data_IF_524172916900
#
_entry.id   IF_524172916900
#
_cell.length_a   1.000
_cell.length_b   1.000
_cell.length_c   1.000
_cell.angle_alpha   90.00
_cell.angle_beta   90.00
_cell.angle_gamma   90.00
#
_symmetry.space_group_name_H-M   'P 1'
#
loop_
_entity.id
_entity.type
_entity.pdbx_description
1 polymer ?
#
# COMPACT_ATOMS: atom_id res chain seq x y z
N UNK A 1 27.56 -9.99 9.14
CA UNK A 1 26.11 -9.95 9.02
C UNK A 1 26.29 -10.31 7.54
N UNK A 2 25.38 -11.28 6.91
CA UNK A 2 25.42 -11.37 5.57
C UNK A 2 24.19 -11.07 4.64
N UNK A 3 24.32 -9.77 3.53
CA UNK A 3 23.17 -9.54 3.36
C UNK A 3 22.45 -10.46 2.00
N UNK A 4 21.67 -11.21 1.56
CA UNK A 4 21.67 -12.04 0.57
C UNK A 4 20.23 -11.89 -0.45
N UNK A 5 20.44 -12.14 -1.50
CA UNK A 5 18.66 -11.81 -2.00
C UNK A 5 17.55 -12.88 -2.02
N UNK A 6 16.46 -12.77 -1.58
CA UNK A 6 15.57 -13.45 -1.11
C UNK A 6 15.19 -14.09 -2.31
N UNK A 7 15.00 -15.38 -2.19
CA UNK A 7 14.74 -16.45 -3.46
C UNK A 7 13.08 -16.57 -2.84
N UNK A 8 11.81 -15.64 -3.13
CA UNK A 8 10.42 -16.51 -2.62
C UNK A 8 9.98 -17.75 -3.01
N UNK A 9 10.98 -18.49 -3.70
CA UNK A 9 10.51 -19.95 -3.82
C UNK A 9 10.87 -20.49 -2.31
N UNK A 10 11.77 -19.92 -2.08
CA UNK A 10 12.40 -20.77 -0.60
C UNK A 10 11.61 -20.51 0.69
N UNK A 11 11.21 -21.72 0.93
CA UNK A 11 10.08 -21.39 2.11
C UNK A 11 10.91 -20.77 3.58
N UNK A 12 11.62 -21.51 3.55
CA UNK A 12 12.88 -21.00 4.81
C UNK A 12 12.94 -19.56 4.92
N UNK A 13 13.68 -19.22 3.79
CA UNK A 13 14.11 -17.92 3.36
C UNK A 13 12.71 -16.85 4.19
N UNK A 14 11.76 -17.23 2.92
CA UNK A 14 10.64 -16.39 3.28
C UNK A 14 9.96 -16.59 4.58
N UNK A 15 9.81 -17.68 5.40
CA UNK A 15 9.74 -17.69 6.87
C UNK A 15 10.72 -16.88 8.13
N UNK A 16 11.61 -17.15 7.47
CA UNK A 16 12.66 -15.78 7.78
C UNK A 16 12.25 -14.83 8.36
N UNK A 17 11.90 -14.39 6.58
CA UNK A 17 11.50 -12.88 6.63
C UNK A 17 10.32 -12.63 7.23
N UNK A 18 9.31 -13.25 7.31
CA UNK A 18 7.87 -13.60 7.65
C UNK A 18 8.00 -13.48 9.62
N UNK A 19 9.09 -13.72 10.18
CA UNK A 19 9.34 -13.51 11.21
C UNK A 19 10.05 -12.05 11.77
N UNK A 20 10.72 -11.98 11.10
CA UNK A 20 11.33 -10.31 11.15
C UNK A 20 9.44 -9.16 10.89
N UNK A 21 9.36 -9.75 10.07
CA UNK A 21 7.87 -8.80 9.56
C UNK A 21 7.06 -8.84 11.06
N UNK A 22 6.99 -10.47 11.10
CA UNK A 22 5.92 -10.05 12.84
C UNK A 22 6.39 -9.37 13.96
N UNK A 23 7.40 -9.72 13.80
CA UNK A 23 8.51 -8.92 15.31
C UNK A 23 8.21 -7.18 15.52
N UNK A 24 8.31 -7.06 13.48
CA UNK A 24 8.69 -5.39 14.12
C UNK A 24 6.94 -4.63 14.11
N UNK A 25 5.87 -5.62 13.31
CA UNK A 25 4.76 -5.42 13.24
C UNK A 25 3.95 -5.31 14.52
N UNK A 26 4.23 -6.52 15.19
CA UNK A 26 4.01 -6.18 17.27
C UNK A 26 4.70 -4.87 17.80
N UNK A 27 5.52 -4.61 17.47
CA UNK A 27 6.12 -3.52 18.20
C UNK A 27 5.45 -2.33 17.80
N UNK A 28 5.37 -2.02 16.12
CA UNK A 28 5.31 -0.75 15.83
C UNK A 28 3.99 -0.03 15.51
N UNK A 29 2.68 -1.84 15.03
CA UNK A 29 1.44 -1.83 14.48
C UNK A 29 0.93 -2.64 15.02
N UNK A 30 0.99 -2.81 16.74
CA UNK A 30 0.23 -3.95 17.52
C UNK A 30 -1.87 -4.25 16.93
N UNK A 31 -2.56 -2.96 16.33
CA UNK A 31 -3.56 -2.22 16.07
C UNK A 31 -3.68 -3.16 14.31
N UNK A 32 -2.78 -3.28 13.37
CA UNK A 32 -2.95 -3.09 12.47
C UNK A 32 -2.75 -5.10 12.04
N UNK A 33 -3.45 -4.62 10.45
CA UNK A 33 -3.75 -5.90 10.05
C UNK A 33 -2.27 -7.10 9.96
N UNK A 34 -3.11 -8.28 10.11
CA UNK A 34 -1.79 -9.20 9.94
C UNK A 34 -1.19 -9.35 8.52
N UNK A 35 0.06 -9.61 8.77
CA UNK A 35 0.31 -9.93 7.26
C UNK A 35 0.50 -11.57 7.39
N UNK A 36 0.35 -12.30 5.98
CA UNK A 36 0.19 -13.50 6.38
C UNK A 36 1.58 -14.33 5.73
N UNK A 37 1.74 -15.16 5.42
CA UNK A 37 3.32 -15.90 4.94
C UNK A 37 2.60 -15.83 3.30
N UNK A 38 1.60 -16.31 2.76
CA UNK A 38 1.81 -16.45 1.65
C UNK A 38 1.15 -14.50 1.30
N UNK A 39 1.03 -13.44 1.57
CA UNK A 39 1.04 -12.53 1.27
C UNK A 39 2.73 -11.85 0.91
N UNK A 40 3.56 -12.50 2.11
CA UNK A 40 4.79 -11.34 2.02
C UNK A 40 5.70 -12.02 1.38
N UNK A 41 5.41 -13.73 0.87
CA UNK A 41 6.06 -14.29 -0.51
C UNK A 41 5.68 -13.69 -1.54
N UNK A 42 4.42 -13.44 -1.82
CA UNK A 42 4.31 -12.71 -3.10
C UNK A 42 4.64 -11.26 -3.50
N UNK A 43 4.44 -10.53 -2.47
CA UNK A 43 4.81 -9.11 -1.92
C UNK A 43 6.88 -8.88 -2.75
N UNK A 44 7.40 -10.18 -1.71
CA UNK A 44 8.90 -10.18 -2.19
C UNK A 44 9.11 -10.72 -3.35
N UNK A 45 8.27 -11.03 -4.09
CA UNK A 45 8.41 -11.24 -5.45
C UNK A 45 8.25 -10.20 -6.51
N UNK A 46 6.96 -9.49 -6.16
CA UNK A 46 6.22 -8.88 -7.24
C UNK A 46 6.25 -7.60 -6.73
N UNK A 47 6.11 -7.13 -5.58
CA UNK A 47 5.14 -6.10 -4.94
C UNK A 47 4.28 -5.68 -5.35
N UNK A 48 3.26 -4.60 -4.86
CA UNK A 48 2.13 -4.28 -5.28
C UNK A 48 1.54 -4.19 -6.66
N UNK A 49 2.43 -3.75 -7.28
CA UNK A 49 2.07 -3.25 -8.72
C UNK A 49 2.46 -4.38 -10.23
N UNK A 50 3.58 -5.08 -9.54
CA UNK A 50 4.15 -6.08 -10.47
C UNK A 50 5.16 -5.31 -11.23
N UNK A 51 5.75 -4.14 -10.87
CA UNK A 51 7.12 -3.65 -10.92
C UNK A 51 7.94 -4.29 -10.61
N UNK A 52 9.23 -4.22 -11.50
CA UNK A 52 10.64 -5.02 -11.19
C UNK A 52 11.07 -4.76 -10.24
N UNK A 53 11.07 -5.92 -9.41
CA UNK A 53 11.97 -5.23 -8.07
C UNK A 53 13.01 -6.42 -7.45
N UNK A 54 13.32 -5.81 -6.67
CA UNK A 54 14.41 -6.32 -5.51
C UNK A 54 14.39 -7.00 -3.79
N UNK A 55 14.47 -8.22 -3.56
CA UNK A 55 14.26 -8.58 -2.39
C UNK A 55 15.57 -9.16 -1.55
N UNK A 56 16.09 -8.51 -0.39
CA UNK A 56 17.52 -8.89 0.54
C UNK A 56 16.95 -8.85 1.51
N UNK A 57 17.64 -9.83 2.00
CA UNK A 57 17.77 -9.83 4.07
C UNK A 57 19.12 -10.24 4.84
N UNK A 58 19.02 -9.72 5.28
CA UNK A 58 20.64 -9.40 6.39
C UNK A 58 20.18 -10.93 7.78
N UNK A 59 20.95 -11.71 7.16
CA UNK A 59 20.99 -13.35 8.19
C UNK A 59 22.61 -13.17 9.20
N UNK A 60 22.41 -13.91 10.29
CA UNK A 60 23.39 -14.52 10.71
C UNK A 60 25.00 -14.35 9.93
N UNK A 61 26.13 -14.83 10.44
CA UNK A 61 27.02 -14.86 10.07
C UNK A 61 27.25 -16.83 10.83
N UNK A 62 26.90 -17.77 9.59
CA UNK A 62 27.18 -19.08 9.83
C UNK A 62 25.96 -19.80 9.25
N UNK A 63 25.68 -21.02 9.78
CA UNK A 63 25.21 -21.91 9.19
C UNK A 63 23.29 -21.81 9.76
N UNK A 64 22.63 -20.59 10.67
CA UNK A 64 21.99 -20.32 10.90
C UNK A 64 21.27 -18.92 10.31
N UNK A 65 20.30 -19.29 9.75
CA UNK A 65 19.48 -18.59 8.62
C UNK A 65 18.62 -17.46 9.37
N UNK A 66 18.88 -17.45 10.65
CA UNK A 66 17.95 -16.19 11.32
C UNK A 66 18.21 -15.02 10.55
N UNK A 67 16.95 -14.06 9.90
CA UNK A 67 17.23 -12.65 9.46
C UNK A 67 16.75 -11.78 10.56
N UNK A 68 17.53 -10.64 10.67
CA UNK A 68 17.45 -9.84 11.33
C UNK A 68 16.68 -8.17 10.91
N UNK A 69 16.73 -8.57 9.18
CA UNK A 69 16.05 -7.23 8.39
C UNK A 69 15.85 -8.21 7.24
N UNK A 70 15.10 -7.34 6.66
CA UNK A 70 15.06 -7.33 5.28
C UNK A 70 14.68 -6.02 4.44
N UNK A 71 14.81 -6.06 2.91
CA UNK A 71 14.14 -4.72 2.39
C UNK A 71 13.66 -5.20 1.04
N UNK A 72 12.58 -4.62 0.07
CA UNK A 72 12.43 -4.43 -0.60
C UNK A 72 12.18 -3.36 -1.28
N UNK A 73 12.88 -3.92 -3.15
CA UNK A 73 13.19 -2.18 -3.53
C UNK A 73 12.80 -2.39 -5.19
N UNK A 74 11.62 -1.66 -5.12
CA UNK A 74 11.04 -1.42 -6.77
C UNK A 74 11.78 -0.24 -7.48
N UNK A 75 11.51 -0.48 -8.63
CA UNK A 75 12.52 -0.27 -9.58
C UNK A 75 11.68 0.15 -10.82
N UNK A 76 10.68 0.92 -10.42
CA UNK A 76 9.73 1.50 -11.71
C UNK A 76 10.20 1.39 -13.39
N UNK A 77 9.71 1.42 -14.09
CA UNK A 77 10.13 0.85 -15.36
C UNK A 77 9.38 1.92 -16.85
N UNK A 78 8.13 2.56 -16.44
CA UNK A 78 7.63 3.35 -17.60
C UNK A 78 7.94 5.22 -16.73
N UNK A 79 7.39 5.32 -15.45
CA UNK A 79 6.71 6.79 -15.04
C UNK A 79 8.27 6.67 -13.84
N UNK A 80 8.53 8.03 -13.60
CA UNK A 80 9.27 7.57 -12.14
C UNK A 80 11.14 7.15 -12.42
N UNK A 81 11.60 7.11 -13.04
CA UNK A 81 12.92 6.22 -13.69
C UNK A 81 13.65 6.45 -12.88
N UNK A 82 13.93 8.07 -12.53
CA UNK A 82 14.92 8.20 -10.99
C UNK A 82 14.57 7.89 -9.86
N UNK A 83 13.47 7.17 -9.64
CA UNK A 83 13.20 6.73 -8.08
C UNK A 83 13.45 5.27 -7.87
N UNK A 84 13.48 4.81 -6.53
CA UNK A 84 12.82 3.52 -6.39
C UNK A 84 12.14 3.38 -5.21
N UNK A 85 11.40 2.97 -4.99
CA UNK A 85 10.50 2.57 -3.68
C UNK A 85 11.12 1.27 -2.86
N UNK A 86 11.38 1.88 -1.43
CA UNK A 86 12.03 1.40 -0.24
C UNK A 86 11.17 0.90 0.65
N UNK A 87 11.22 -0.36 0.83
CA UNK A 87 10.60 -0.93 2.46
C UNK A 87 11.30 -1.81 2.78
N UNK A 88 11.78 -1.34 4.23
CA UNK A 88 12.86 -2.03 5.28
C UNK A 88 12.35 -2.15 5.86
N UNK A 89 12.18 -3.55 6.61
CA UNK A 89 12.00 -4.22 7.77
C UNK A 89 12.81 -4.75 8.77
N UNK A 90 12.97 -4.26 9.75
CA UNK A 90 14.22 -4.72 10.63
C UNK A 90 13.99 -5.42 11.97
N UNK A 91 14.43 -6.14 12.53
CA UNK A 91 13.84 -6.66 14.44
C UNK A 91 13.86 -5.88 15.19
N UNK A 92 13.20 -5.31 15.85
CA UNK A 92 13.06 -4.13 17.12
C UNK A 92 14.43 -4.73 17.35
N UNK A 93 15.35 -3.53 17.76
CA UNK A 93 17.03 -3.89 18.50
C UNK A 93 17.00 -2.41 18.63
N UNK A 94 17.84 -2.29 19.86
CA UNK A 94 18.82 -0.65 20.61
C UNK A 94 19.60 -0.31 19.85
N UNK A 95 20.25 -1.13 18.88
CA UNK A 95 21.26 -0.66 17.78
C UNK A 95 20.34 -0.50 16.40
N UNK A 96 21.00 0.19 15.97
CA UNK A 96 21.03 0.32 14.29
C UNK A 96 21.35 0.02 12.95
N UNK A 97 22.08 -0.92 13.36
CA UNK A 97 23.44 -1.72 12.63
C UNK A 97 22.92 -1.88 11.32
N UNK A 98 22.14 -2.83 11.32
CA UNK A 98 21.02 -3.56 10.79
C UNK A 98 20.24 -2.76 9.50
N UNK A 99 19.56 -1.53 9.89
CA UNK A 99 18.99 -1.13 9.12
C UNK A 99 19.75 -0.27 8.42
N UNK A 100 20.86 0.17 9.19
CA UNK A 100 21.78 0.92 8.13
C UNK A 100 23.01 0.15 6.87
N UNK A 101 23.26 -1.26 7.46
CA UNK A 101 23.74 -1.81 6.27
C UNK A 101 22.67 -2.26 5.23
N UNK A 102 21.50 -2.84 5.84
CA UNK A 102 20.41 -2.78 4.63
C UNK A 102 20.05 -1.57 3.44
N UNK A 103 20.18 -0.08 4.03
CA UNK A 103 19.60 0.54 3.94
C UNK A 103 20.83 1.66 2.66
N UNK A 104 21.74 0.58 3.32
CA UNK A 104 23.33 1.32 2.08
C UNK A 104 23.29 0.19 1.14
N UNK A 105 23.49 -0.78 1.71
CA UNK A 105 23.19 -2.10 0.61
C UNK A 105 21.72 -1.25 -0.73
N UNK A 106 20.73 -1.00 -0.35
CA UNK A 106 19.92 -0.66 -1.37
C UNK A 106 20.23 0.42 -1.58
N UNK A 107 20.72 1.60 -1.10
CA UNK A 107 21.49 2.97 -2.05
C UNK A 107 22.41 2.23 -2.92
N UNK A 108 23.06 1.11 -2.79
CA UNK A 108 24.09 1.24 -4.01
C UNK A 108 23.48 -0.03 -4.78
N UNK A 109 21.85 -0.99 -4.55
CA UNK A 109 21.45 -1.47 -5.48
C UNK A 109 20.66 -0.67 -6.69
N UNK A 110 20.17 0.63 -5.73
CA UNK A 110 19.22 1.95 -6.88
C UNK A 110 20.14 2.50 -7.41
N UNK A 111 21.51 2.61 -7.32
CA UNK A 111 22.58 3.21 -7.71
C UNK A 111 22.81 2.70 -8.96
N UNK A 112 22.83 1.30 -8.87
CA UNK A 112 23.51 0.13 -10.25
C UNK A 112 21.93 -0.36 -11.40
N UNK A 113 21.46 0.67 -10.61
CA UNK A 113 20.24 0.72 -11.74
C UNK A 113 19.71 1.68 -11.81
N UNK A 114 20.31 2.67 -12.00
CA UNK A 114 20.29 3.68 -12.31
C UNK A 114 19.16 5.26 -11.72
N UNK A 115 18.75 5.01 -10.59
CA UNK A 115 18.06 5.52 -9.53
C UNK A 115 19.05 6.57 -8.81
N UNK A 116 18.44 7.83 -8.89
CA UNK A 116 19.00 9.35 -7.66
C UNK A 116 18.30 8.82 -6.48
N UNK A 117 17.10 8.70 -6.68
CA UNK A 117 15.87 9.21 -5.31
C UNK A 117 15.23 7.71 -4.89
N UNK A 118 15.60 7.65 -3.60
CA UNK A 118 14.95 6.38 -2.66
C UNK A 118 13.70 7.28 -2.17
N UNK A 119 12.66 6.91 -2.39
CA UNK A 119 11.09 7.35 -1.72
C UNK A 119 10.73 6.04 -0.50
N UNK A 120 10.73 6.10 0.22
CA UNK A 120 10.78 5.57 1.55
C UNK A 120 9.64 5.87 2.49
N UNK A 121 9.07 4.60 3.10
CA UNK A 121 7.74 4.89 4.03
C UNK A 121 8.16 4.06 5.09
N UNK A 122 7.90 4.90 6.36
CA UNK A 122 8.20 4.72 7.60
C UNK A 122 6.49 4.71 8.43
N UNK A 123 6.69 4.37 9.58
CA UNK A 123 5.74 4.50 10.87
C UNK A 123 6.06 6.13 11.17
N UNK A 124 4.90 6.83 11.57
CA UNK A 124 5.29 8.51 12.19
C UNK A 124 5.17 7.73 13.41
N UNK A 125 6.49 8.89 13.61
CA UNK A 125 7.24 8.52 15.66
C UNK A 125 7.73 7.46 15.42
N UNK A 126 8.01 6.38 14.65
CA UNK A 126 9.07 5.23 14.82
C UNK A 126 10.41 5.35 14.60
N UNK A 127 11.29 4.27 15.45
CA UNK A 127 12.41 4.50 15.55
C UNK A 127 13.01 4.36 14.29
N UNK A 128 12.52 3.69 12.94
CA UNK A 128 13.32 3.71 11.75
C UNK A 128 12.79 5.11 11.03
N UNK A 129 12.05 5.83 11.17
CA UNK A 129 11.41 7.49 11.06
C UNK A 129 12.66 8.45 11.31
N UNK A 130 12.91 7.89 12.52
CA UNK A 130 13.76 8.95 13.13
C UNK A 130 15.42 8.87 12.61
N UNK A 131 15.61 7.18 12.26
CA UNK A 131 16.94 6.41 12.00
C UNK A 131 16.67 7.13 10.25
N UNK A 132 15.94 7.49 9.29
CA UNK A 132 15.92 7.89 7.94
C UNK A 132 16.10 9.32 8.46
N UNK A 133 15.56 10.18 9.15
CA UNK A 133 15.72 11.36 9.22
C UNK A 133 17.27 11.77 9.40
N UNK A 134 17.75 11.14 10.47
CA UNK A 134 19.21 11.21 10.99
C UNK A 134 20.32 10.70 9.45
N UNK A 135 19.43 9.65 8.69
CA UNK A 135 20.17 9.48 7.16
C UNK A 135 20.20 10.83 6.66
N UNK A 136 19.22 11.42 6.50
CA UNK A 136 19.13 12.88 5.47
C UNK A 136 17.73 12.95 4.81
N UNK A 137 17.34 11.55 5.06
CA UNK A 137 15.53 11.81 4.53
C UNK A 137 14.76 12.94 4.73
N UNK A 138 13.72 13.22 4.20
CA UNK A 138 13.26 14.72 3.67
C UNK A 138 11.75 14.03 4.28
N UNK A 139 10.94 14.72 4.65
CA UNK A 139 9.58 14.64 5.08
C UNK A 139 8.94 14.85 3.14
N UNK A 140 7.80 14.14 2.90
CA UNK A 140 7.19 14.80 1.74
C UNK A 140 5.61 14.71 2.25
N UNK A 141 5.39 13.81 2.49
CA UNK A 141 3.83 13.78 2.83
C UNK A 141 3.71 12.85 3.79
N UNK A 142 2.60 12.78 4.67
CA UNK A 142 1.77 11.84 5.55
C UNK A 142 0.62 11.33 4.83
N UNK A 143 0.19 10.06 5.00
CA UNK A 143 -0.75 9.02 4.57
C UNK A 143 -1.47 8.41 5.76
N UNK A 144 -2.54 8.94 6.38
CA UNK A 144 -3.38 8.48 7.41
C UNK A 144 -3.91 7.35 6.81
N UNK A 145 -3.56 6.13 7.82
CA UNK A 145 -4.30 5.31 8.09
C UNK A 145 -5.76 5.06 8.48
N UNK A 146 -6.62 4.41 8.16
CA UNK A 146 -7.83 4.61 8.59
C UNK A 146 -8.53 2.92 8.71
N UNK A 147 -9.34 2.77 9.58
CA UNK A 147 -10.18 1.85 9.72
C UNK A 147 -11.76 2.13 9.91
N UNK A 148 -12.54 0.97 9.48
CA UNK A 148 -13.80 0.47 9.66
C UNK A 148 -13.75 -0.94 10.69
N UNK A 149 -14.45 -0.48 11.46
CA UNK A 149 -14.98 -1.57 12.38
C UNK A 149 -16.29 -1.76 12.00
N UNK A 150 -16.39 -2.72 11.53
CA UNK A 150 -17.65 -3.53 11.07
C UNK A 150 -18.73 -3.99 12.12
N UNK A 151 -18.23 -4.69 12.85
CA UNK A 151 -18.69 -4.80 14.00
C UNK A 151 -19.62 -3.38 14.91
N UNK A 152 -19.19 -2.96 15.14
CA UNK A 152 -19.86 -1.48 15.60
C UNK A 152 -20.90 -0.43 14.92
N UNK A 153 -20.97 -1.03 13.60
CA UNK A 153 -22.18 -0.34 12.74
C UNK A 153 -23.27 -0.41 12.73
N UNK A 154 -24.20 0.45 12.76
CA UNK A 154 -25.53 0.11 12.99
C UNK A 154 -26.24 -1.05 11.90
N UNK A 155 -27.22 -1.47 12.20
CA UNK A 155 -28.03 -2.14 11.34
C UNK A 155 -27.91 -1.32 10.26
N UNK A 156 -27.90 -1.91 8.89
CA UNK A 156 -28.49 -0.93 7.81
C UNK A 156 -27.96 0.31 7.55
N UNK A 157 -26.26 0.74 8.06
CA UNK A 157 -26.64 1.78 7.88
C UNK A 157 -25.80 2.25 6.56
N UNK A 158 -25.10 0.78 6.07
CA UNK A 158 -24.40 0.77 4.44
C UNK A 158 -25.55 1.23 3.76
N UNK A 159 -26.62 0.55 4.09
CA UNK A 159 -27.71 0.44 2.82
C UNK A 159 -28.50 2.09 3.08
N UNK A 160 -28.31 2.38 3.73
CA UNK A 160 -29.35 3.74 4.58
C UNK A 160 -28.04 4.90 3.71
N UNK A 161 -26.91 5.25 3.98
CA UNK A 161 -26.00 5.74 2.89
C UNK A 161 -26.30 5.47 1.41
N UNK A 162 -26.16 4.21 1.32
CA UNK A 162 -26.00 3.98 -0.57
C UNK A 162 -27.60 4.13 -0.83
N UNK A 163 -27.99 4.53 -0.16
CA UNK A 163 -29.85 4.93 -0.91
C UNK A 163 -30.01 6.26 -0.51
N UNK A 164 -29.11 7.07 0.12
CA UNK A 164 -29.14 8.80 0.40
C UNK A 164 -27.99 9.02 -0.62
N UNK A 165 -27.11 8.25 -1.30
CA UNK A 165 -25.98 8.70 -2.11
C UNK A 165 -26.87 8.62 -3.61
N UNK A 166 -27.71 7.56 -3.86
CA UNK A 166 -28.30 7.34 -4.92
C UNK A 166 -29.72 8.13 -5.80
N UNK A 167 -30.19 9.10 -4.72
CA UNK A 167 -30.79 9.96 -5.19
C UNK A 167 -29.74 11.06 -5.94
N UNK A 168 -28.56 10.99 -5.56
CA UNK A 168 -27.78 11.91 -6.28
C UNK A 168 -27.90 11.26 -7.50
N UNK A 169 -27.46 9.74 -7.87
CA UNK A 169 -26.45 9.62 -9.06
C UNK A 169 -28.06 9.15 -10.05
N UNK A 170 -28.86 9.75 -10.47
CA UNK A 170 -29.83 9.56 -11.29
C UNK A 170 -29.02 9.68 -12.47
N UNK A 171 -29.16 8.28 -13.54
CA UNK A 171 -29.00 8.09 -14.96
C UNK A 171 -27.31 7.34 -14.74
N UNK A 172 -27.50 6.67 -13.60
CA UNK A 172 -26.18 5.74 -12.95
C UNK A 172 -26.88 4.64 -12.74
N UNK A 173 -26.20 3.18 -12.47
CA UNK A 173 -26.67 2.12 -12.80
C UNK A 173 -25.29 1.36 -11.77
N UNK A 174 -25.70 0.71 -10.91
CA UNK A 174 -24.53 -0.16 -10.37
C UNK A 174 -23.88 -1.81 -10.99
N UNK A 175 -22.81 -2.30 -10.83
CA UNK A 175 -22.59 -3.35 -11.37
C UNK A 175 -21.38 -3.61 -10.56
N UNK A 176 -21.19 -5.39 -10.04
CA UNK A 176 -20.05 -5.57 -9.09
C UNK A 176 -19.27 -7.06 -10.25
N UNK A 177 -18.15 -7.23 -9.85
CA UNK A 177 -17.76 -8.59 -9.60
C UNK A 177 -16.51 -9.03 -8.75
N UNK A 178 -16.06 -10.26 -8.89
CA UNK A 178 -14.85 -10.61 -7.95
C UNK A 178 -14.19 -11.01 -8.81
N UNK A 179 -12.51 -11.42 -8.36
CA UNK A 179 -11.20 -11.44 -9.03
C UNK A 179 -10.96 -10.49 -9.83
N UNK A 180 -10.63 -10.95 -11.45
CA UNK A 180 -9.95 -9.76 -12.25
C UNK A 180 -10.84 -9.06 -13.02
N UNK A 181 -10.55 -7.80 -13.14
CA UNK A 181 -11.47 -7.10 -14.69
C UNK A 181 -11.95 -7.73 -15.49
N UNK A 182 -13.18 -7.85 -15.75
CA UNK A 182 -13.68 -8.22 -17.17
C UNK A 182 -13.60 -7.47 -18.20
N UNK A 183 -12.71 -8.28 -19.55
CA UNK A 183 -12.17 -7.87 -20.65
C UNK A 183 -12.88 -6.32 -20.89
N UNK A 184 -14.18 -6.36 -21.30
CA UNK A 184 -15.30 -5.14 -21.57
C UNK A 184 -14.60 -4.19 -21.14
N UNK A 185 -14.29 -3.94 -19.31
CA UNK A 185 -14.30 -2.45 -18.43
C UNK A 185 -12.73 -2.63 -18.34
N UNK A 186 -11.72 -2.94 -18.89
CA UNK A 186 -10.13 -2.84 -18.93
C UNK A 186 -10.62 -1.48 -19.21
N UNK A 187 -10.70 -0.74 -20.51
CA UNK A 187 -10.17 -0.07 -20.76
C UNK A 187 -10.78 1.42 -19.68
N UNK A 188 -12.39 1.15 -19.11
CA UNK A 188 -12.52 2.04 -18.32
C UNK A 188 -11.62 1.76 -16.98
N UNK A 189 -11.30 0.92 -16.52
CA UNK A 189 -10.40 1.06 -15.16
C UNK A 189 -9.20 1.83 -15.43
N UNK A 190 -8.26 1.39 -16.69
CA UNK A 190 -7.01 2.28 -17.03
C UNK A 190 -8.09 3.81 -17.02
N UNK A 191 -8.91 4.27 -17.39
CA UNK A 191 -9.38 5.95 -17.25
C UNK A 191 -9.72 6.38 -15.79
N UNK A 192 -10.06 5.36 -15.28
CA UNK A 192 -10.46 5.69 -13.93
C UNK A 192 -9.47 5.44 -12.53
N UNK A 193 -8.02 4.77 -13.46
CA UNK A 193 -6.54 4.88 -12.60
C UNK A 193 -6.02 6.19 -12.91
N UNK A 194 -5.89 6.06 -14.47
CA UNK A 194 -5.51 7.52 -15.18
C UNK A 194 -6.26 8.86 -14.05
N UNK A 195 -7.29 8.99 -13.62
CA UNK A 195 -8.12 10.23 -13.18
C UNK A 195 -7.61 9.92 -11.41
N UNK A 196 -7.33 8.79 -11.17
CA UNK A 196 -6.16 9.38 -9.94
C UNK A 196 -4.92 9.64 -10.06
N UNK A 197 -4.38 10.53 -10.86
CA UNK A 197 -3.66 11.87 -11.13
C UNK A 197 -4.17 12.79 -10.68
N UNK A 198 -5.61 12.93 -10.37
CA UNK A 198 -5.68 13.93 -9.49
C UNK A 198 -5.54 14.14 -8.18
N UNK A 199 -5.43 12.93 -7.49
CA UNK A 199 -5.26 13.17 -6.38
C UNK A 199 -3.97 13.96 -5.75
N UNK A 200 -4.05 14.34 -4.46
CA UNK A 200 -2.72 15.15 -3.99
C UNK A 200 -1.68 14.30 -4.34
N UNK A 201 -0.55 14.67 -4.61
CA UNK A 201 1.01 13.71 -4.67
C UNK A 201 1.93 14.72 -4.55
N UNK A 202 2.83 14.11 -4.38
CA UNK A 202 4.50 14.56 -4.12
C UNK A 202 4.65 15.62 -5.15
N UNK A 203 5.21 16.84 -5.11
CA UNK A 203 5.87 17.65 -6.37
C UNK A 203 6.60 16.43 -7.44
N UNK A 204 6.79 16.14 -8.17
CA UNK A 204 7.98 16.11 -9.24
C UNK A 204 7.78 14.31 -9.50
N UNK A 205 6.72 14.05 -9.02
CA UNK A 205 6.22 12.49 -9.57
C UNK A 205 5.27 12.73 -10.93
N UNK A 206 6.14 11.93 -11.39
CA UNK A 206 5.16 11.95 -13.15
C UNK A 206 3.91 11.15 -12.58
N UNK A 207 3.23 11.85 -13.60
CA UNK A 207 1.58 10.91 -14.17
C UNK A 207 1.98 9.36 -14.23
N UNK A 208 1.15 8.45 -13.83
CA UNK A 208 0.55 7.38 -14.46
C UNK A 208 0.39 7.51 -15.18
N UNK A 209 0.70 6.63 -16.11
CA UNK A 209 -0.13 6.14 -17.47
C UNK A 209 -0.88 4.68 -17.66
N UNK A 210 -1.86 4.99 -17.59
CA UNK A 210 -2.63 3.43 -17.84
C UNK A 210 -3.35 3.43 -18.84
N UNK A 211 -3.25 1.84 -19.54
CA UNK A 211 -4.01 1.41 -20.43
C UNK A 211 -4.50 0.00 -20.01
N UNK A 212 -5.74 -0.22 -21.15
CA UNK A 212 -6.09 -1.86 -20.90
C UNK A 212 -4.79 -3.16 -21.02
N UNK A 213 -3.90 -2.82 -20.82
CA UNK A 213 -2.56 -3.40 -20.94
C UNK A 213 -1.75 -3.65 -19.64
N UNK A 214 -1.78 -2.51 -19.28
CA UNK A 214 -0.61 -2.09 -17.87
C UNK A 214 -2.40 -2.56 -16.91
N UNK A 215 -3.78 -2.59 -17.02
CA UNK A 215 -4.44 -3.15 -15.54
C UNK A 215 -4.29 -4.49 -15.85
N UNK A 216 -4.49 -5.13 -17.04
CA UNK A 216 -4.29 -7.00 -16.95
C UNK A 216 -3.11 -7.28 -16.21
N UNK A 217 -1.87 -6.53 -16.61
CA UNK A 217 -0.68 -7.11 -16.34
C UNK A 217 -0.13 -6.42 -15.17
N UNK A 218 -0.66 -5.57 -14.58
CA UNK A 218 -0.40 -4.73 -12.73
C UNK A 218 -1.45 -5.28 -12.22
N UNK A 219 -2.41 -4.82 -12.16
CA UNK A 219 -3.87 -5.01 -11.46
C UNK A 219 -3.91 -6.01 -10.85
N UNK A 220 -4.56 -6.77 -12.27
CA UNK A 220 -5.12 -7.72 -11.95
C UNK A 220 -4.29 -9.23 -11.88
N UNK A 221 -3.28 -8.92 -12.72
CA UNK A 221 -1.56 -10.11 -12.43
C UNK A 221 -1.31 -10.11 -10.57
N UNK A 222 -1.38 -9.20 -10.02
CA UNK A 222 -1.41 -8.68 -8.73
C UNK A 222 -2.28 -10.00 -7.60
N UNK A 223 -3.53 -9.14 -7.90
CA UNK A 223 -4.82 -10.25 -7.79
C UNK A 223 -4.38 -11.51 -7.39
N UNK A 224 -4.32 -12.15 -8.81
CA UNK A 224 -4.42 -13.64 -9.38
C UNK A 224 -2.92 -13.84 -8.15
N UNK A 225 -1.88 -13.44 -7.94
CA UNK A 225 -0.74 -13.89 -7.34
C UNK A 225 -0.56 -13.57 -6.13
N UNK A 226 -1.24 -12.35 -5.58
CA UNK A 226 -1.21 -12.58 -3.92
C UNK A 226 -2.06 -13.62 -3.71
N UNK A 227 -2.83 -13.58 -4.45
CA UNK A 227 -4.30 -14.98 -4.23
C UNK A 227 -5.17 -14.47 -3.20
N UNK A 228 -5.66 -13.04 -2.80
CA UNK A 228 -6.26 -12.15 -2.79
C UNK A 228 -8.01 -12.42 -3.23
N UNK A 229 -8.88 -12.45 -2.46
CA UNK A 229 -9.93 -12.15 -2.81
C UNK A 229 -10.26 -10.84 -2.96
N UNK A 230 -10.74 -10.61 -4.19
CA UNK A 230 -11.13 -9.25 -4.93
C UNK A 230 -12.58 -8.67 -4.75
N UNK A 231 -12.81 -7.57 -4.50
CA UNK A 231 -14.09 -7.38 -5.13
C UNK A 231 -14.36 -5.86 -5.65
N UNK A 232 -15.30 -5.56 -6.30
CA UNK A 232 -15.05 -4.30 -7.70
C UNK A 232 -16.49 -4.10 -7.45
N UNK A 233 -16.83 -2.60 -6.83
CA UNK A 233 -18.09 -1.84 -7.37
C UNK A 233 -17.80 -1.05 -8.56
N UNK A 234 -18.63 -1.01 -9.52
CA UNK A 234 -18.71 0.40 -10.26
C UNK A 234 -20.00 1.11 -10.67
N UNK A 235 -20.04 2.02 -10.80
CA UNK A 235 -21.36 2.93 -11.10
C UNK A 235 -20.79 3.13 -12.77
N UNK A 236 -21.78 2.66 -13.33
CA UNK A 236 -22.54 3.10 -14.94
C UNK A 236 -22.78 3.85 -15.30
N UNK A 237 -22.82 4.48 -16.42
CA UNK A 237 -23.06 5.66 -16.79
C UNK A 237 -24.48 5.30 -17.75
N UNK A 238 -26.22 5.46 -17.56
CA UNK A 238 -26.73 4.61 -18.03
C UNK A 238 -26.25 5.04 -19.64
N UNK A 239 -26.36 6.25 -20.15
CA UNK A 239 -26.61 6.70 -21.57
C UNK A 239 -25.17 6.61 -22.43
N UNK A 240 -23.89 6.26 -21.36
CA UNK A 240 -23.28 5.78 -22.69
C UNK A 240 -22.34 4.27 -22.36
N UNK A 241 -23.11 3.73 -21.35
CA UNK A 241 -22.54 2.15 -20.55
C UNK A 241 -21.24 2.48 -20.15
N UNK A 242 -20.38 3.53 -20.05
CA UNK A 242 -19.55 3.56 -19.10
C UNK A 242 -19.23 3.68 -18.11
N UNK A 243 -17.85 3.22 -17.32
CA UNK A 243 -17.83 3.13 -15.94
C UNK A 243 -17.55 4.80 -15.74
N UNK A 244 -18.22 5.48 -14.76
CA UNK A 244 -18.33 6.91 -14.08
C UNK A 244 -17.39 6.59 -12.50
N UNK A 245 -17.51 5.60 -12.21
CA UNK A 245 -16.69 5.06 -10.86
C UNK A 245 -16.49 4.22 -10.80
N UNK A 246 -15.19 3.69 -9.79
CA UNK A 246 -15.11 2.93 -9.24
C UNK A 246 -14.64 2.49 -7.73
N UNK A 247 -14.55 1.22 -7.25
CA UNK A 247 -14.18 1.36 -5.64
C UNK A 247 -13.77 -0.53 -6.16
N UNK A 248 -12.71 -0.81 -5.01
CA UNK A 248 -12.18 -1.86 -5.44
C UNK A 248 -11.49 -2.57 -3.39
N UNK A 249 -11.75 -3.77 -3.45
CA UNK A 249 -11.74 -4.47 -1.89
C UNK A 249 -10.85 -5.89 -1.80
N UNK A 250 -10.03 -5.78 -1.47
CA UNK A 250 -9.18 -7.27 -0.74
C UNK A 250 -9.59 -7.86 0.27
N UNK A 251 -9.38 -8.97 0.76
CA UNK A 251 -9.08 -9.72 1.69
C UNK A 251 -8.14 -11.13 1.05
N UNK A 252 -7.51 -11.15 2.00
CA UNK A 252 -6.39 -12.22 2.53
C UNK A 252 -7.08 -13.58 2.69
N UNK A 253 -7.35 -14.63 2.26
CA UNK A 253 -8.13 -15.63 2.64
C UNK A 253 -7.51 -16.50 3.80
N UNK A 254 -6.05 -15.89 4.40
CA UNK A 254 -5.29 -16.59 5.60
C UNK A 254 -5.53 -15.35 6.64
N UNK A 255 -6.38 -14.08 6.31
CA UNK A 255 -7.00 -13.27 6.92
C UNK A 255 -8.15 -12.60 6.71
N UNK A 256 -8.98 -13.34 6.77
CA UNK A 256 -10.49 -13.08 6.55
C UNK A 256 -11.20 -11.96 6.91
N UNK A 257 -10.92 -11.64 8.38
CA UNK A 257 -11.22 -10.69 9.11
C UNK A 257 -10.86 -9.57 8.87
N UNK A 258 -10.17 -8.94 8.12
CA UNK A 258 -9.30 -7.87 7.73
C UNK A 258 -9.63 -8.07 6.16
N UNK A 259 -10.36 -6.60 5.58
CA UNK A 259 -10.01 -6.27 4.23
C UNK A 259 -9.22 -5.02 4.04
N UNK A 260 -8.33 -5.32 2.83
CA UNK A 260 -7.87 -3.44 2.34
C UNK A 260 -8.62 -2.94 1.52
N UNK A 261 -8.86 -1.63 1.30
CA UNK A 261 -9.49 -1.04 0.48
C UNK A 261 -8.65 -0.10 -0.21
N UNK A 262 -8.84 -0.60 -1.50
CA UNK A 262 -8.05 -0.43 -2.51
C UNK A 262 -8.16 1.21 -3.18
N UNK A 263 -8.24 1.19 -4.44
CA UNK A 263 -8.58 2.25 -5.01
C UNK A 263 -10.06 3.08 -5.20
N UNK A 264 -10.57 4.28 -5.19
CA UNK A 264 -12.24 4.47 -4.88
C UNK A 264 -11.73 5.64 -5.77
N UNK A 265 -12.26 5.91 -7.37
CA UNK A 265 -12.17 6.92 -8.42
C UNK A 265 -13.71 7.01 -8.86
N UNK A 266 -13.86 8.58 -9.24
CA UNK A 266 -14.63 9.08 -10.15
C UNK A 266 -14.18 10.19 -11.35
N UNK A 267 -14.29 10.00 -12.57
CA UNK A 267 -13.85 10.48 -13.61
C UNK A 267 -14.70 11.72 -13.57
N UNK A 268 -13.86 12.86 -13.93
CA UNK A 268 -14.24 14.07 -13.98
C UNK A 268 -15.39 14.20 -14.40
N UNK A 269 -16.20 13.93 -15.71
CA UNK A 269 -16.88 14.69 -15.86
C UNK A 269 -18.30 14.08 -14.78
N UNK A 270 -17.93 13.03 -14.26
CA UNK A 270 -19.13 12.65 -13.28
C UNK A 270 -19.29 12.79 -11.85
N UNK A 271 -18.22 13.96 -11.82
CA UNK A 271 -18.12 14.21 -10.15
C UNK A 271 -19.48 15.23 -9.72
N UNK A 272 -19.41 15.27 -8.62
CA UNK A 272 -20.49 15.92 -7.78
C UNK A 272 -21.75 15.23 -7.75
N UNK A 273 -22.35 13.76 -8.00
CA UNK A 273 -23.06 13.09 -8.26
C UNK A 273 -23.24 11.87 -6.71
N UNK A 274 -22.12 12.08 -6.11
CA UNK A 274 -21.72 10.75 -4.99
C UNK A 274 -21.58 9.92 -5.17
N UNK A 275 -21.26 9.78 -6.62
CA UNK A 275 -20.77 8.29 -7.04
C UNK A 275 -19.41 7.59 -5.81
N UNK A 276 -18.53 8.47 -5.31
CA UNK A 276 -17.55 7.75 -4.50
C UNK A 276 -18.23 7.13 -2.88
N UNK A 277 -19.06 7.63 -2.83
CA UNK A 277 -19.92 7.37 -1.42
C UNK A 277 -21.04 5.89 -1.87
N UNK A 278 -21.47 6.32 -3.17
CA UNK A 278 -22.15 5.10 -3.47
C UNK A 278 -21.77 3.77 -3.86
N UNK A 279 -20.44 3.71 -4.38
CA UNK A 279 -19.67 2.79 -4.83
C UNK A 279 -19.44 1.94 -3.39
N UNK A 280 -18.83 2.64 -2.58
CA UNK A 280 -17.82 2.46 -1.51
C UNK A 280 -19.27 1.71 -0.45
N UNK A 281 -20.28 2.49 -0.54
CA UNK A 281 -21.61 1.88 0.81
C UNK A 281 -21.85 0.74 -0.17
N UNK A 282 -22.29 0.47 -1.72
CA UNK A 282 -22.66 -0.47 -1.99
C UNK A 282 -21.43 -1.87 -2.21
N UNK A 283 -20.48 -1.65 -2.03
CA UNK A 283 -19.45 -2.25 -1.57
C UNK A 283 -19.61 -3.27 0.10
N UNK A 284 -18.94 -2.21 1.09
CA UNK A 284 -19.89 -2.64 2.34
C UNK A 284 -21.09 -3.68 2.63
N UNK A 285 -22.63 -3.35 1.45
CA UNK A 285 -23.53 -3.87 1.85
C UNK A 285 -23.31 -5.38 0.93
N UNK A 286 -22.09 -5.08 -0.06
CA UNK A 286 -22.16 -6.44 -0.80
C UNK A 286 -21.57 -7.67 -0.01
N UNK A 287 -19.96 -7.05 0.78
CA UNK A 287 -19.48 -7.81 1.31
C UNK A 287 -20.11 -8.54 2.93
N UNK A 288 -21.36 -7.92 3.27
CA UNK A 288 -22.02 -8.09 4.42
C UNK A 288 -22.06 -9.55 4.61
N UNK A 289 -22.36 -10.06 3.13
CA UNK A 289 -23.08 -11.62 2.95
C UNK A 289 -21.77 -12.87 2.50
N UNK A 290 -20.87 -11.90 1.28
CA UNK A 290 -19.97 -12.14 0.65
C UNK A 290 -19.01 -12.42 1.15
N UNK A 291 -18.53 -12.11 2.37
CA UNK A 291 -17.48 -12.04 3.65
C UNK A 291 -17.87 -11.98 4.75
N UNK A 292 -18.39 -13.30 5.22
CA UNK A 292 -19.63 -13.11 7.16
C UNK A 292 -17.94 -13.13 7.88
N UNK A 293 -16.75 -13.17 7.66
CA UNK A 293 -15.72 -13.26 8.57
C UNK A 293 -15.08 -12.05 8.65
N UNK A 294 -15.54 -11.25 8.01
CA UNK A 294 -14.59 -9.42 7.53
C UNK A 294 -15.35 -8.92 8.83
N UNK A 295 -14.62 -8.46 9.24
CA UNK A 295 -14.86 -7.81 10.68
C UNK A 295 -14.35 -6.24 10.75
N UNK A 296 -12.94 -6.13 10.02
CA UNK A 296 -12.51 -4.22 9.80
C UNK A 296 -11.80 -4.55 8.43
N UNK A 297 -12.00 -3.23 8.12
CA UNK A 297 -11.43 -2.90 6.72
C UNK A 297 -10.31 -1.46 7.01
N UNK A 298 -9.17 -2.34 6.44
CA UNK A 298 -8.47 -0.61 6.39
C UNK A 298 -8.35 -0.10 5.02
N UNK A 299 -7.85 1.58 5.37
CA UNK A 299 -7.40 1.75 3.58
C UNK A 299 -6.44 2.87 4.38
N UNK A 300 -5.68 4.01 3.54
CA UNK A 300 -4.51 5.36 3.78
C UNK A 300 -5.20 6.09 2.69
N UNK A 301 -5.12 7.68 3.00
CA UNK A 301 -5.21 8.37 2.65
C UNK A 301 -4.34 9.50 2.39
N UNK A 302 -3.75 10.38 1.56
CA UNK A 302 -3.01 11.53 1.98
C UNK A 302 -3.75 12.22 2.99
N UNK A 303 -3.28 13.00 3.84
CA UNK A 303 -3.79 14.13 4.59
C UNK A 303 -4.37 15.22 3.65
N UNK A 304 -4.39 15.43 2.80
CA UNK A 304 -4.53 16.53 1.94
C UNK A 304 -5.85 16.14 1.24
N UNK A 305 -6.13 14.55 0.85
CA UNK A 305 -7.28 14.16 0.45
C UNK A 305 -8.67 14.33 0.91
N UNK A 306 -9.09 15.58 1.43
CA UNK A 306 -10.37 15.95 2.39
C UNK A 306 -11.59 15.68 1.73
N UNK A 307 -11.62 15.00 0.65
CA UNK A 307 -13.06 14.66 0.11
C UNK A 307 -12.87 13.04 0.45
N UNK A 308 -11.83 12.73 0.24
CA UNK A 308 -12.22 10.86 0.46
C UNK A 308 -12.09 10.74 1.45
N UNK A 309 -11.23 11.81 2.72
CA UNK A 309 -11.58 11.34 3.76
C UNK A 309 -13.07 11.91 4.55
N UNK A 310 -13.69 12.99 3.81
CA UNK A 310 -14.96 12.78 4.74
C UNK A 310 -15.80 11.70 4.20
N UNK A 311 -15.74 11.28 2.51
CA UNK A 311 -16.39 9.79 2.37
C UNK A 311 -16.64 8.62 3.67
N UNK A 312 -14.83 8.46 3.72
CA UNK A 312 -14.57 7.88 5.14
C UNK A 312 -15.39 7.76 6.54
N UNK A 313 -15.22 9.08 6.48
CA UNK A 313 -16.10 9.71 8.10
C UNK A 313 -16.95 9.25 7.78
N UNK A 314 -18.44 9.70 6.80
CA UNK A 314 -19.45 9.24 6.49
C UNK A 314 -19.74 7.53 6.48
N UNK A 315 -18.51 7.13 6.26
CA UNK A 315 -18.65 5.40 6.64
C UNK A 315 -18.69 4.78 7.55
N UNK A 316 -18.04 5.61 8.81
CA UNK A 316 -17.93 5.04 10.24
C UNK A 316 -16.14 4.75 9.86
N UNK A 317 -15.32 5.37 9.45
CA UNK A 317 -13.61 4.91 9.78
C UNK A 317 -13.22 6.55 10.38
N UNK A 318 -12.45 5.47 11.18
CA UNK A 318 -11.96 6.16 12.37
C UNK A 318 -10.26 5.89 11.79
N UNK A 319 -9.30 7.05 12.12
CA UNK A 319 -7.93 6.82 12.28
C UNK A 319 -7.53 5.33 13.32
N UNK A 320 -6.57 5.04 12.37
CA UNK A 320 -5.50 3.69 13.05
C UNK A 320 -4.45 4.28 12.76
N UNK A 321 -3.68 4.95 14.53
CA UNK A 321 -2.69 5.21 14.46
C UNK A 321 -1.61 3.47 14.67
N UNK A 322 -0.33 3.94 14.16
CA UNK A 322 0.37 4.91 13.21
C UNK A 322 0.33 4.95 12.29
N UNK A 323 0.23 6.73 11.28
CA UNK A 323 -0.05 6.85 10.54
C UNK A 323 1.56 6.43 9.72
N UNK A 324 1.44 6.18 7.88
CA UNK A 324 2.64 6.97 7.03
C UNK A 324 3.13 7.93 6.95
N UNK A 325 4.80 8.02 7.28
CA UNK A 325 5.28 9.11 6.85
C UNK A 325 6.25 8.70 5.08
N UNK A 326 5.61 9.39 4.43
CA UNK A 326 6.88 9.35 2.96
C UNK A 326 7.76 10.20 2.80
N UNK A 327 9.34 9.66 3.03
CA UNK A 327 10.42 10.08 2.74
C UNK A 327 10.79 10.11 1.44
N UNK A 328 11.99 11.00 1.11
CA UNK A 328 12.76 10.68 -0.12
C UNK A 328 14.39 11.31 0.51
N UNK A 329 15.44 10.33 0.14
CA UNK A 329 16.83 10.35 0.41
C UNK A 329 17.33 10.32 -0.94
N UNK A 330 17.94 11.45 -1.50
CA UNK A 330 19.13 11.32 -2.46
C UNK A 330 19.87 10.30 -2.61
N UNK A 331 20.08 9.04 -3.10
CA UNK A 331 21.23 8.43 -3.21
C UNK A 331 22.71 8.37 -2.83
N UNK A 332 23.05 9.81 -3.65
CA UNK A 332 24.25 10.37 -3.13
C UNK A 332 24.26 10.98 -1.71
N UNK A 333 23.38 11.72 -1.48
CA UNK A 333 23.10 11.92 0.14
C UNK A 333 23.71 10.97 0.78
N UNK A 334 22.89 9.42 0.81
CA UNK A 334 23.02 8.62 1.81
C UNK A 334 24.07 7.52 1.49
N UNK A 335 24.94 8.06 0.19
CA UNK A 335 26.36 6.92 -0.06
C UNK A 335 27.48 7.89 0.22
N UNK A 336 27.75 9.27 0.28
CA UNK A 336 28.75 9.84 0.64
C UNK A 336 28.54 10.26 1.89
N UNK A 337 27.86 10.06 2.62
CA UNK A 337 27.16 10.61 4.04
C UNK A 337 27.87 9.59 5.38
N UNK A 338 29.06 10.25 5.49
CA UNK A 338 29.90 9.46 6.80
C UNK A 338 28.69 9.57 8.29
N UNK A 339 27.78 10.45 8.19
CA UNK A 339 27.23 10.11 9.34
C UNK A 339 25.98 8.63 9.84
N UNK A 340 26.47 7.97 8.54
CA UNK A 340 25.91 6.78 8.86
C UNK A 340 26.87 5.65 9.23
N UNK A 341 28.33 5.98 9.48
CA UNK A 341 29.54 5.92 10.20
C UNK A 341 29.66 6.09 11.90
N UNK A 342 29.18 7.13 11.44
CA UNK A 342 29.18 7.47 13.58
C UNK A 342 28.11 6.99 14.34
N UNK A 343 28.46 6.05 15.10
CA UNK A 343 27.44 5.31 16.35
C UNK A 343 26.51 6.62 16.85
N UNK A 344 25.49 6.92 16.47
CA UNK A 344 24.67 7.65 17.22
C UNK A 344 23.85 7.03 18.44
N UNK A 345 24.70 6.98 19.37
CA UNK A 345 24.57 6.08 20.72
C UNK A 345 24.63 7.39 21.55
N UNK A 346 24.28 8.61 21.27
CA UNK A 346 24.48 10.05 21.94
C UNK A 346 22.81 10.54 22.24
N UNK A 347 21.98 10.39 21.80
CA UNK A 347 20.68 11.59 22.46
C UNK A 347 19.48 10.53 22.79
N UNK A 348 19.79 10.65 24.03
CA UNK A 348 19.07 9.21 25.19
C UNK A 348 19.24 9.75 26.66
N UNK A 349 19.99 10.56 26.49
CA UNK A 349 19.52 10.97 28.24
C UNK A 349 19.79 12.34 28.87
N UNK A 350 18.51 12.39 28.91
CA UNK A 350 17.86 14.22 29.22
C UNK A 350 16.65 13.58 29.54
#
# INVERSE_FOLDING_TARGET
MRILRVDPSDAATVRACYEVQTAAAQAEDPLGPPKTVRFLRAFLAEGFEANPCESWAAFSAGTDMTAHGWYWLELPDRENLDRATLIIVVRPRPDHAVGRDLLRHAGQRARANGRTILSLMARQGSPLEAFLHSAGARHVYTEARRALDLRTAAPGHFTALREAAARHAAGYSLITWSGVTPERHLGDVARLENAMNDAPREAGVEDSVWDADRVRERHDSSVLRMGVRAYSVAAVHDATGELAALTQLEVDPDSPEWGHQGMTAVDRPHRGHRLGLLVKAAMLDWLADAEPQLEQVETGNADANEHMISINEALGFRILDPSWTWLELPVTTLLDNTVLDKDVLAAGEH
#
